data_IF_616534254963
#
_entry.id   IF_616534254963
#
_cell.length_a   1.000
_cell.length_b   1.000
_cell.length_c   1.000
_cell.angle_alpha   90.00
_cell.angle_beta   90.00
_cell.angle_gamma   90.00
#
_symmetry.space_group_name_H-M   'P 1'
#
loop_
_entity.id
_entity.type
_entity.pdbx_description
1 polymer ?
#
# COMPACT_ATOMS: atom_id res chain seq x y z
N UNK A 1 13.08 30.15 -11.68
CA UNK A 1 12.91 28.97 -11.41
C UNK A 1 11.92 28.39 -11.78
N UNK A 2 11.77 27.09 -12.63
CA UNK A 2 10.99 26.69 -13.07
C UNK A 2 10.82 25.40 -12.36
N UNK A 3 9.81 25.50 -11.57
CA UNK A 3 9.64 23.90 -10.46
C UNK A 3 8.32 23.30 -11.22
N UNK A 4 8.42 21.67 -10.99
CA UNK A 4 7.69 21.12 -11.35
C UNK A 4 6.74 21.17 -9.77
N UNK A 5 5.44 20.38 -10.03
CA UNK A 5 4.42 20.51 -9.37
C UNK A 5 4.00 19.25 -8.93
N UNK A 6 4.84 19.15 -7.29
CA UNK A 6 4.56 17.49 -6.74
C UNK A 6 2.99 18.01 -6.39
N UNK A 7 2.22 16.66 -6.52
CA UNK A 7 0.84 16.56 -5.91
C UNK A 7 0.41 15.62 -4.66
N UNK A 8 0.37 15.82 -3.95
CA UNK A 8 -0.39 14.85 -2.66
C UNK A 8 -1.53 14.24 -2.31
N UNK A 9 -2.65 15.18 -2.75
CA UNK A 9 -4.04 14.91 -2.93
C UNK A 9 -4.94 15.75 -3.53
N UNK A 10 -6.05 15.45 -3.74
CA UNK A 10 -7.11 15.65 -4.42
C UNK A 10 -8.75 15.89 -3.24
N UNK A 11 -8.62 17.22 -2.87
CA UNK A 11 -9.85 16.95 -2.07
C UNK A 11 -11.22 17.98 -1.90
N UNK A 12 -12.34 18.47 -1.82
CA UNK A 12 -12.85 19.05 -1.10
C UNK A 12 -12.54 20.27 -0.77
N UNK A 13 -13.30 21.57 -0.85
CA UNK A 13 -13.00 23.26 -0.44
C UNK A 13 -12.63 22.68 1.32
N UNK A 14 -11.81 23.14 1.94
CA UNK A 14 -11.64 22.74 3.59
C UNK A 14 -12.08 23.32 4.10
N UNK A 15 -12.69 22.94 5.15
CA UNK A 15 -13.51 23.24 6.33
C UNK A 15 -12.76 24.46 7.11
N UNK A 16 -11.62 24.34 7.40
CA UNK A 16 -10.48 24.93 8.15
C UNK A 16 -9.37 25.10 7.72
N UNK A 17 -8.52 26.12 7.61
CA UNK A 17 -6.99 26.51 6.76
C UNK A 17 -5.54 25.53 7.12
N UNK A 18 -5.32 24.91 6.21
CA UNK A 18 -4.11 24.32 6.50
C UNK A 18 -3.10 25.23 7.55
N UNK A 19 -2.35 24.19 8.12
CA UNK A 19 -0.93 25.29 8.88
C UNK A 19 -0.15 26.13 8.58
N UNK A 20 0.11 26.98 8.60
CA UNK A 20 0.93 28.08 7.49
C UNK A 20 2.04 28.14 6.99
N UNK A 21 2.41 27.28 8.14
CA UNK A 21 4.44 26.69 7.83
C UNK A 21 4.71 25.17 6.96
N UNK A 22 3.07 24.13 6.99
CA UNK A 22 3.20 22.91 6.32
C UNK A 22 3.91 22.84 5.36
N UNK A 23 5.54 22.03 5.64
CA UNK A 23 5.70 21.62 4.18
C UNK A 23 5.96 20.41 4.21
N UNK A 24 6.62 19.95 3.02
CA UNK A 24 6.07 18.75 2.22
C UNK A 24 7.03 17.99 1.75
N UNK A 25 7.57 17.50 0.65
CA UNK A 25 8.41 16.37 -0.18
C UNK A 25 9.54 17.92 -0.44
N UNK A 26 11.25 17.46 -0.38
CA UNK A 26 11.64 18.59 -0.99
C UNK A 26 12.19 19.86 0.36
N UNK A 27 11.37 19.76 1.47
CA UNK A 27 10.89 21.26 2.65
C UNK A 27 10.21 21.92 1.70
N UNK A 28 9.76 21.63 0.85
CA UNK A 28 8.65 22.93 0.15
C UNK A 28 7.46 23.06 1.07
N UNK A 29 6.86 24.33 0.68
CA UNK A 29 5.58 24.81 1.17
C UNK A 29 4.59 23.91 0.55
N UNK A 30 3.53 23.65 0.97
CA UNK A 30 2.01 22.97 0.54
C UNK A 30 1.36 24.27 0.51
N UNK A 31 0.64 24.28 -0.82
CA UNK A 31 -0.15 24.88 -1.55
C UNK A 31 -1.34 24.87 -2.31
N UNK A 32 -2.27 25.44 -1.96
CA UNK A 32 -3.53 24.75 -2.46
C UNK A 32 -4.00 25.15 -3.79
N UNK A 33 -4.25 24.48 -5.12
CA UNK A 33 -4.71 24.76 -6.65
C UNK A 33 -5.98 24.25 -6.08
N UNK A 34 -6.97 25.33 -6.61
CA UNK A 34 -8.25 25.63 -6.51
C UNK A 34 -8.79 25.40 -7.77
N UNK A 35 -9.59 24.44 -8.70
CA UNK A 35 -9.96 24.32 -9.91
C UNK A 35 -11.24 23.12 -9.85
N UNK A 36 -12.16 23.67 -10.70
CA UNK A 36 -13.60 22.83 -10.84
C UNK A 36 -14.34 22.46 -9.06
N UNK A 37 -14.26 23.64 -8.34
CA UNK A 37 -14.72 23.35 -6.90
C UNK A 37 -13.34 22.26 -6.14
N UNK A 38 -12.78 21.46 -6.61
CA UNK A 38 -11.87 20.84 -6.50
C UNK A 38 -10.79 21.73 -5.82
N UNK A 39 -10.11 20.89 -5.06
CA UNK A 39 -8.38 21.95 -4.35
C UNK A 39 -7.72 20.29 -4.48
N UNK A 40 -6.38 20.46 -5.36
CA UNK A 40 -5.24 20.00 -5.34
C UNK A 40 -4.32 20.26 -4.93
N UNK A 41 -3.58 19.62 -3.75
CA UNK A 41 -2.50 19.83 -2.06
C UNK A 41 -1.16 19.66 -3.14
N UNK A 42 -0.49 20.75 -3.47
CA UNK A 42 0.59 21.00 -4.05
C UNK A 42 2.17 21.92 -3.69
N UNK A 43 3.18 21.30 -4.09
CA UNK A 43 4.53 21.79 -3.50
C UNK A 43 5.29 22.78 -5.21
N UNK A 44 6.27 23.15 -5.07
CA UNK A 44 6.81 23.48 -5.98
C UNK A 44 8.57 22.87 -5.85
N UNK A 45 8.70 21.65 -6.25
CA UNK A 45 9.68 20.71 -6.41
C UNK A 45 10.71 20.68 -7.22
N UNK A 46 11.90 20.98 -7.26
CA UNK A 46 13.07 20.97 -8.02
C UNK A 46 13.32 20.28 -9.39
N UNK A 47 13.71 20.71 -10.33
CA UNK A 47 13.40 19.69 -12.11
C UNK A 47 14.68 18.43 -11.53
N UNK A 48 15.94 19.34 -11.12
CA UNK A 48 17.01 18.54 -11.23
C UNK A 48 16.59 17.17 -10.37
N UNK A 49 15.64 17.30 -9.09
CA UNK A 49 15.53 16.27 -8.44
C UNK A 49 14.26 15.10 -8.53
N UNK A 50 13.37 16.07 -9.76
CA UNK A 50 11.72 15.65 -9.93
C UNK A 50 11.78 15.45 -11.19
N UNK A 51 12.36 15.93 -12.29
CA UNK A 51 12.29 15.28 -13.46
C UNK A 51 12.53 13.85 -13.87
N UNK A 52 11.84 13.44 -15.20
CA UNK A 52 11.70 11.86 -15.44
C UNK A 52 12.76 10.91 -15.29
N UNK A 53 14.05 11.46 -16.00
CA UNK A 53 15.20 11.00 -15.64
C UNK A 53 15.73 10.96 -14.23
N UNK A 54 16.12 11.77 -13.67
CA UNK A 54 16.31 12.02 -11.93
C UNK A 54 15.75 11.03 -11.19
N UNK A 55 14.40 11.88 -11.17
CA UNK A 55 13.05 10.66 -10.31
C UNK A 55 13.54 8.97 -10.46
N UNK A 56 13.53 8.43 -11.90
CA UNK A 56 13.61 7.59 -11.80
C UNK A 56 14.77 7.17 -11.22
N UNK A 57 16.00 7.62 -11.23
CA UNK A 57 17.10 7.67 -10.70
C UNK A 57 16.71 7.24 -8.80
N UNK A 58 16.16 7.97 -8.21
CA UNK A 58 15.83 8.44 -6.94
C UNK A 58 14.99 7.26 -6.25
N UNK A 59 14.12 6.87 -6.92
CA UNK A 59 13.22 5.66 -6.78
C UNK A 59 14.37 4.45 -6.17
N UNK A 60 15.39 4.51 -7.19
CA UNK A 60 16.07 3.02 -6.80
C UNK A 60 17.01 3.39 -4.99
N UNK A 61 17.24 4.56 -4.74
CA UNK A 61 17.59 5.08 -3.16
C UNK A 61 16.86 4.81 -2.21
N UNK A 62 16.83 4.12 -1.14
CA UNK A 62 16.19 4.15 -0.45
C UNK A 62 16.18 4.93 0.48
N UNK A 63 17.10 5.95 0.72
CA UNK A 63 16.94 6.71 1.64
C UNK A 63 16.03 8.40 1.44
N UNK A 64 16.46 8.30 0.06
CA UNK A 64 15.42 9.61 -0.75
C UNK A 64 14.00 8.98 -0.96
N UNK A 65 13.53 7.71 -1.11
CA UNK A 65 12.30 7.54 -1.03
C UNK A 65 11.91 7.08 -0.05
N UNK A 66 12.64 7.12 1.22
CA UNK A 66 12.35 7.09 2.60
C UNK A 66 11.79 8.74 2.73
N UNK A 67 12.82 9.63 2.51
CA UNK A 67 12.85 11.19 2.73
C UNK A 67 11.16 11.45 2.45
N UNK A 68 11.13 11.32 0.98
CA UNK A 68 9.93 11.73 -0.01
C UNK A 68 8.81 11.33 0.67
N UNK A 69 9.15 10.29 0.88
CA UNK A 69 7.15 9.27 1.42
C UNK A 69 7.00 10.11 2.44
N UNK A 70 8.19 10.42 3.65
CA UNK A 70 7.62 11.22 5.14
C UNK A 70 7.34 12.29 4.70
N UNK A 71 7.85 13.34 3.83
CA UNK A 71 7.21 14.24 3.29
C UNK A 71 5.97 14.64 3.03
N UNK A 72 5.96 13.71 1.80
CA UNK A 72 4.73 13.21 1.68
C UNK A 72 3.25 12.88 2.62
N UNK A 73 3.54 12.15 3.26
CA UNK A 73 2.52 11.62 4.51
C UNK A 73 2.86 12.89 5.46
N UNK A 74 3.25 13.64 5.71
CA UNK A 74 3.55 14.75 6.89
C UNK A 74 1.54 15.53 6.05
N UNK A 75 1.81 15.64 4.59
CA UNK A 75 0.69 16.47 4.47
C UNK A 75 0.10 15.98 4.36
N UNK A 76 -0.11 14.64 3.78
CA UNK A 76 -1.78 13.75 4.24
C UNK A 76 -2.71 13.87 5.21
N UNK A 77 -1.58 13.46 6.30
CA UNK A 77 -1.49 13.67 7.60
C UNK A 77 -2.42 14.83 8.04
N UNK A 78 -2.15 15.92 8.06
CA UNK A 78 -2.35 17.03 8.28
C UNK A 78 -3.64 17.73 7.34
N UNK A 79 -3.84 17.18 6.30
CA UNK A 79 -4.97 17.62 5.41
C UNK A 79 -6.45 16.47 6.30
N UNK A 80 -5.48 15.13 6.92
CA UNK A 80 -6.90 14.47 7.32
C UNK A 80 -7.34 14.79 8.34
N UNK A 81 -6.65 15.77 9.16
CA UNK A 81 -6.90 16.33 10.33
C UNK A 81 -8.50 17.74 10.02
N UNK A 82 -8.28 18.18 8.87
CA UNK A 82 -8.77 18.58 8.22
C UNK A 82 -10.15 18.28 7.30
N UNK A 83 -9.92 17.32 6.47
CA UNK A 83 -10.63 17.35 5.60
C UNK A 83 -10.45 15.84 5.37
N UNK A 84 -11.31 15.10 4.21
CA UNK A 84 -11.31 13.63 4.28
C UNK A 84 -10.34 13.82 2.59
N UNK A 85 -9.33 13.76 2.60
CA UNK A 85 -8.31 13.91 1.42
C UNK A 85 -8.32 12.81 0.68
N UNK A 86 -8.41 12.51 -1.11
CA UNK A 86 -8.21 11.37 -1.59
C UNK A 86 -6.29 12.13 -2.24
N UNK A 87 -5.95 11.13 -1.52
CA UNK A 87 -4.53 10.83 -1.71
C UNK A 87 -4.01 10.44 -3.21
N UNK A 88 -2.95 10.82 -3.66
CA UNK A 88 -2.08 10.63 -4.94
C UNK A 88 -1.44 9.94 -5.02
N UNK A 89 -1.09 8.86 -5.81
CA UNK A 89 0.56 7.88 -5.63
C UNK A 89 1.72 8.88 -5.22
N UNK A 90 2.69 8.44 -4.11
CA UNK A 90 3.32 9.00 -4.50
C UNK A 90 4.44 9.48 -5.87
N UNK A 91 5.67 10.43 -5.54
CA UNK A 91 5.72 11.11 -6.86
C UNK A 91 5.32 11.18 -7.93
N UNK A 92 4.16 11.75 -7.86
CA UNK A 92 2.81 12.27 -9.06
C UNK A 92 3.65 13.85 -8.83
N UNK A 93 3.90 14.10 -10.21
CA UNK A 93 4.31 15.36 -10.48
C UNK A 93 4.13 15.78 -11.96
N UNK A 94 3.27 17.18 -12.18
CA UNK A 94 3.46 18.18 -12.99
C UNK A 94 4.28 18.80 -13.64
N UNK A 95 4.30 19.52 -14.97
CA UNK A 95 5.19 20.40 -15.33
C UNK A 95 5.37 21.67 -14.30
N UNK A 96 3.71 22.14 -14.54
CA UNK A 96 2.94 23.53 -13.86
C UNK A 96 1.67 23.38 -13.28
N UNK A 97 1.09 24.57 -12.93
CA UNK A 97 -0.18 24.45 -12.88
C UNK A 97 -1.60 24.09 -13.68
N UNK A 98 -1.05 24.02 -15.06
CA UNK A 98 -1.67 23.54 -16.06
C UNK A 98 -2.11 22.44 -16.25
N UNK A 99 -1.19 21.18 -16.13
CA UNK A 99 -1.02 20.00 -15.85
C UNK A 99 -1.64 19.46 -15.25
N UNK A 100 -1.85 20.50 -13.85
CA UNK A 100 -2.57 19.64 -12.80
C UNK A 100 -3.77 20.04 -12.63
N UNK A 101 -4.55 20.85 -13.46
CA UNK A 101 -5.97 21.73 -13.46
C UNK A 101 -5.99 20.85 -14.66
N UNK A 102 -5.77 20.16 -15.89
CA UNK A 102 -5.90 19.55 -16.68
C UNK A 102 -6.26 17.99 -16.17
N UNK A 103 -5.67 17.69 -15.44
CA UNK A 103 -5.43 16.23 -14.47
C UNK A 103 -6.66 16.47 -13.48
N UNK A 104 -7.58 17.44 -12.86
CA UNK A 104 -8.81 17.60 -12.59
C UNK A 104 -9.93 17.37 -13.29
N UNK A 105 -9.58 18.32 -14.24
CA UNK A 105 -10.73 17.89 -15.66
C UNK A 105 -10.92 17.15 -16.00
N UNK A 106 -9.79 16.31 -16.52
CA UNK A 106 -10.36 14.66 -16.99
C UNK A 106 -10.70 13.31 -16.06
N UNK A 107 -10.83 13.77 -14.95
CA UNK A 107 -10.90 12.94 -13.68
C UNK A 107 -12.12 13.60 -12.65
N UNK A 108 -12.89 14.54 -13.14
CA UNK A 108 -13.50 15.16 -12.52
C UNK A 108 -14.84 14.11 -11.47
N UNK A 109 -15.21 13.56 -12.66
CA UNK A 109 -16.27 12.65 -11.87
C UNK A 109 -16.21 11.52 -11.01
N UNK A 110 -14.39 11.26 -11.79
CA UNK A 110 -14.03 9.67 -10.76
C UNK A 110 -13.84 10.55 -9.50
N UNK A 111 -13.32 11.45 -9.19
CA UNK A 111 -12.34 12.23 -7.97
C UNK A 111 -13.58 12.89 -7.46
N UNK A 112 -14.66 13.30 -7.73
CA UNK A 112 -16.09 13.36 -6.60
C UNK A 112 -16.56 12.46 -6.45
N UNK A 113 -16.74 11.29 -7.08
CA UNK A 113 -17.68 10.27 -6.87
C UNK A 113 -16.30 9.29 -5.76
N UNK A 114 -15.22 9.20 -5.61
CA UNK A 114 -14.31 8.87 -4.52
C UNK A 114 -14.28 9.48 -3.25
N UNK A 115 -14.35 10.86 -3.55
CA UNK A 115 -14.58 11.60 -2.52
C UNK A 115 -15.70 11.21 -1.72
N UNK A 116 -16.93 11.75 -2.52
CA UNK A 116 -17.88 11.09 -1.41
C UNK A 116 -18.49 9.94 -0.86
N UNK A 117 -17.28 8.71 -1.76
CA UNK A 117 -17.36 7.60 -0.78
C UNK A 117 -16.57 7.14 0.47
N UNK A 118 -15.62 8.16 -0.07
CA UNK A 118 -14.54 8.37 1.36
C UNK A 118 -14.64 9.19 2.31
N UNK A 119 -16.14 10.11 2.36
CA UNK A 119 -15.81 11.10 3.29
C UNK A 119 -16.60 10.51 4.49
N UNK A 120 -15.76 11.35 5.61
CA UNK A 120 -15.74 10.76 6.91
C UNK A 120 -15.63 8.95 7.20
N UNK A 121 -14.46 8.75 6.68
CA UNK A 121 -13.63 7.52 6.74
C UNK A 121 -12.26 7.44 6.62
N UNK A 122 -11.73 6.71 7.14
CA UNK A 122 -10.33 6.22 7.99
C UNK A 122 -10.21 4.88 7.16
N UNK A 123 -9.00 5.03 6.69
CA UNK A 123 -8.19 3.45 6.19
C UNK A 123 -7.63 2.67 7.91
N UNK A 124 -7.70 1.61 7.96
CA UNK A 124 -6.94 0.82 8.95
C UNK A 124 -6.44 -0.42 8.56
N UNK A 125 -5.16 -0.57 8.63
CA UNK A 125 -4.06 -1.65 8.47
C UNK A 125 -4.36 -2.66 9.08
N UNK A 126 -4.49 -4.06 8.68
CA UNK A 126 -4.57 -5.29 9.99
C UNK A 126 -3.45 -6.26 9.24
N UNK A 127 -2.52 -6.81 10.02
CA UNK A 127 -1.55 -7.61 9.64
C UNK A 127 -2.06 -8.96 10.85
N UNK A 128 -1.84 -10.02 9.82
CA UNK A 128 -1.54 -11.26 10.80
C UNK A 128 -0.37 -11.98 10.06
N UNK A 129 1.03 -12.13 11.47
CA UNK A 129 1.49 -12.76 10.98
C UNK A 129 2.01 -14.25 12.28
N UNK A 130 2.67 -15.38 11.91
CA UNK A 130 2.71 -16.18 12.55
C UNK A 130 4.53 -16.46 12.83
N UNK A 131 4.83 -16.56 13.83
CA UNK A 131 6.15 -16.48 14.47
C UNK A 131 7.05 -17.28 14.65
N UNK A 132 8.32 -17.40 14.35
CA UNK A 132 9.22 -18.29 14.07
C UNK A 132 8.65 -19.05 15.50
N UNK A 133 8.34 -20.65 15.69
CA UNK A 133 8.42 -21.13 17.08
C UNK A 133 9.69 -21.41 17.13
N UNK A 134 10.15 -20.56 17.97
CA UNK A 134 11.73 -20.83 18.55
C UNK A 134 12.92 -19.56 18.90
N UNK A 135 12.30 -18.74 19.29
CA UNK A 135 12.66 -17.50 19.82
C UNK A 135 12.32 -17.38 21.21
N UNK A 136 12.87 -17.24 22.64
CA UNK A 136 12.74 -16.98 23.86
C UNK A 136 11.62 -17.38 24.60
N UNK A 137 11.91 -18.00 25.39
CA UNK A 137 11.81 -18.43 26.83
C UNK A 137 12.89 -19.51 27.21
N UNK A 138 13.98 -19.47 27.84
CA UNK A 138 14.57 -21.02 28.66
C UNK A 138 14.69 -21.93 28.08
N UNK A 139 15.16 -21.83 26.71
CA UNK A 139 15.53 -23.04 26.20
C UNK A 139 17.18 -23.72 27.01
N UNK A 140 17.09 -24.26 27.30
CA UNK A 140 18.23 -25.17 28.20
C UNK A 140 19.14 -25.59 27.12
N UNK A 141 20.39 -25.65 27.02
CA UNK A 141 21.22 -26.44 25.93
C UNK A 141 20.56 -27.52 24.90
N UNK A 142 19.69 -27.07 24.06
CA UNK A 142 19.24 -28.33 23.09
C UNK A 142 20.09 -29.70 23.23
N UNK A 143 19.78 -30.53 23.80
CA UNK A 143 20.73 -31.74 23.57
C UNK A 143 20.76 -31.79 22.14
N UNK A 144 22.29 -32.34 21.68
CA UNK A 144 22.11 -32.83 20.26
C UNK A 144 21.70 -34.10 20.43
N UNK A 145 21.26 -34.42 19.26
CA UNK A 145 19.98 -35.58 18.58
C UNK A 145 21.12 -36.82 19.08
N UNK A 146 20.88 -37.92 20.22
CA UNK A 146 21.97 -39.29 20.25
C UNK A 146 21.79 -39.88 19.02
N UNK A 147 21.43 -39.65 17.75
CA UNK A 147 21.29 -40.60 17.04
C UNK A 147 20.65 -39.66 15.31
N UNK A 148 21.58 -40.18 14.34
CA UNK A 148 20.53 -39.68 12.99
C UNK A 148 19.33 -39.73 13.15
N UNK A 149 18.55 -41.03 13.44
CA UNK A 149 17.38 -41.41 14.13
C UNK A 149 16.17 -40.22 14.44
N UNK A 150 16.84 -40.04 15.80
CA UNK A 150 16.26 -38.65 16.80
C UNK A 150 16.73 -37.71 15.65
N UNK A 151 17.85 -37.23 15.47
CA UNK A 151 17.08 -35.99 14.40
C UNK A 151 16.46 -35.59 13.18
N UNK A 152 16.05 -36.92 12.66
CA UNK A 152 15.09 -37.20 11.77
C UNK A 152 13.87 -37.16 12.57
N UNK A 153 13.24 -37.46 13.57
CA UNK A 153 12.13 -37.60 14.56
C UNK A 153 12.17 -36.27 14.82
N UNK A 154 12.64 -35.82 15.21
CA UNK A 154 12.72 -33.80 15.48
C UNK A 154 12.66 -33.21 15.11
N UNK A 155 13.34 -33.09 13.55
CA UNK A 155 12.98 -32.47 11.94
C UNK A 155 11.79 -32.32 11.86
N UNK A 156 10.98 -33.81 11.59
CA UNK A 156 9.78 -34.27 11.45
C UNK A 156 8.42 -33.43 12.40
N UNK A 157 8.84 -33.52 13.72
CA UNK A 157 7.82 -32.71 15.04
C UNK A 157 8.18 -31.32 14.96
N UNK A 158 9.55 -30.88 14.22
CA UNK A 158 9.14 -29.52 14.33
C UNK A 158 8.53 -29.06 12.83
N UNK A 159 8.54 -29.90 12.04
CA UNK A 159 8.03 -29.28 10.60
C UNK A 159 6.42 -29.57 10.75
N UNK A 160 6.15 -30.62 11.70
CA UNK A 160 4.23 -30.86 11.84
C UNK A 160 3.74 -29.68 13.17
N UNK A 161 4.64 -29.44 13.76
CA UNK A 161 4.01 -27.92 14.80
C UNK A 161 4.00 -26.60 14.20
N UNK A 162 5.10 -26.85 12.88
CA UNK A 162 5.20 -25.69 12.21
C UNK A 162 4.41 -25.58 11.16
N UNK A 163 3.64 -26.39 10.58
CA UNK A 163 2.22 -26.91 9.61
C UNK A 163 0.98 -26.47 10.34
N UNK A 164 1.23 -27.26 12.03
CA UNK A 164 -0.18 -27.13 12.57
C UNK A 164 -0.21 -25.43 13.14
N UNK A 165 0.82 -24.77 13.19
CA UNK A 165 0.96 -23.42 13.73
C UNK A 165 0.29 -22.46 12.52
N UNK A 166 0.75 -23.05 11.49
CA UNK A 166 0.26 -22.43 10.42
C UNK A 166 -1.40 -22.47 9.93
N UNK A 167 -1.65 -23.53 9.47
CA UNK A 167 -2.79 -24.29 9.84
C UNK A 167 -3.82 -23.12 10.49
N UNK A 168 -3.80 -23.46 12.08
CA UNK A 168 -4.46 -22.39 12.92
C UNK A 168 -4.14 -20.58 12.60
N UNK A 169 -3.34 -20.19 12.31
CA UNK A 169 -3.11 -18.90 11.63
C UNK A 169 -3.82 -18.63 10.50
N UNK A 170 -3.80 -19.23 9.41
CA UNK A 170 -5.08 -19.50 8.42
C UNK A 170 -6.42 -19.46 8.82
N UNK A 171 -7.06 -20.29 9.58
CA UNK A 171 -8.08 -20.04 9.51
C UNK A 171 -8.26 -18.99 11.22
N UNK A 172 -7.32 -18.54 11.98
CA UNK A 172 -7.93 -17.00 12.29
C UNK A 172 -7.55 -16.15 12.08
N UNK A 173 -6.74 -15.93 11.04
CA UNK A 173 -7.01 -14.62 9.99
C UNK A 173 -8.18 -15.03 9.27
N UNK A 174 -8.97 -15.91 8.78
CA UNK A 174 -10.22 -15.79 7.97
C UNK A 174 -11.21 -15.49 8.35
N UNK A 175 -11.05 -16.10 9.92
CA UNK A 175 -12.17 -15.81 11.13
C UNK A 175 -12.16 -13.86 11.49
N UNK A 176 -10.73 -13.44 11.80
CA UNK A 176 -10.37 -12.22 12.00
C UNK A 176 -11.10 -11.04 10.86
N UNK A 177 -10.60 -11.59 9.82
CA UNK A 177 -10.92 -10.86 8.32
C UNK A 177 -12.54 -10.95 8.12
N UNK A 178 -13.55 -11.59 8.41
CA UNK A 178 -14.56 -12.08 7.88
C UNK A 178 -15.11 -10.75 8.79
N UNK A 179 -15.10 -10.90 10.21
CA UNK A 179 -15.64 -9.67 11.69
C UNK A 179 -15.05 -8.46 11.32
N UNK A 180 -13.83 -8.11 11.16
CA UNK A 180 -13.48 -6.89 10.74
C UNK A 180 -14.63 -6.71 9.41
N UNK A 181 -14.38 -7.20 8.17
CA UNK A 181 -15.36 -7.00 7.05
C UNK A 181 -17.03 -6.59 7.35
N UNK A 182 -17.54 -7.23 8.31
CA UNK A 182 -18.62 -7.02 8.89
C UNK A 182 -18.69 -5.52 9.14
N UNK A 183 -17.61 -4.77 10.07
CA UNK A 183 -17.82 -3.28 10.72
C UNK A 183 -17.05 -2.84 10.02
N UNK A 184 -16.38 -2.62 8.60
CA UNK A 184 -16.27 -1.87 7.77
C UNK A 184 -17.31 -1.62 6.84
N UNK A 185 -16.90 -0.46 6.07
CA UNK A 185 -17.73 -0.28 4.83
C UNK A 185 -17.17 -0.48 3.30
N UNK A 186 -15.83 -1.06 3.61
CA UNK A 186 -15.14 -1.87 2.08
C UNK A 186 -13.99 -2.60 2.98
N UNK A 187 -13.76 -3.31 2.71
CA UNK A 187 -12.16 -4.30 2.86
C UNK A 187 -11.37 -4.63 1.51
N UNK A 188 -9.95 -4.63 1.77
CA UNK A 188 -9.39 -5.01 0.30
C UNK A 188 -7.97 -5.81 1.00
N UNK A 189 -8.05 -6.98 0.58
CA UNK A 189 -6.96 -7.83 0.85
C UNK A 189 -5.50 -7.19 0.18
N UNK A 190 -4.22 -7.13 0.32
CA UNK A 190 -2.76 -7.02 -0.07
C UNK A 190 -2.16 -8.38 -0.22
N UNK A 191 -0.73 -8.40 -1.09
CA UNK A 191 -0.29 -9.54 -1.01
C UNK A 191 0.51 -9.36 -0.03
N UNK A 192 0.65 -10.25 0.40
CA UNK A 192 1.33 -10.52 2.08
C UNK A 192 2.60 -9.95 1.50
N UNK A 193 3.07 -9.38 2.78
CA UNK A 193 4.54 -8.94 2.67
C UNK A 193 5.81 -9.95 2.78
N UNK A 194 6.74 -9.86 1.63
CA UNK A 194 7.71 -9.97 2.00
C UNK A 194 8.69 -9.81 3.54
N UNK A 195 8.46 -11.39 4.13
CA UNK A 195 9.84 -10.84 5.17
C UNK A 195 10.92 -10.57 5.14
N UNK A 196 11.54 -10.57 3.53
CA UNK A 196 13.43 -9.88 3.47
C UNK A 196 13.11 -8.27 3.59
N UNK A 197 11.81 -7.79 3.35
CA UNK A 197 11.76 -6.49 2.93
C UNK A 197 10.52 -5.36 4.27
N UNK A 198 10.01 -6.13 5.09
CA UNK A 198 10.04 -6.18 6.24
C UNK A 198 10.67 -6.52 7.60
N UNK A 199 10.77 -5.54 8.53
CA UNK A 199 11.75 -5.18 9.90
C UNK A 199 10.85 -6.24 10.72
N UNK A 200 9.83 -6.83 10.24
CA UNK A 200 8.89 -8.16 10.98
C UNK A 200 9.47 -8.93 10.95
N UNK A 201 9.70 -9.59 12.10
CA UNK A 201 9.70 -10.98 12.36
C UNK A 201 8.30 -11.67 12.16
N UNK A 202 8.46 -12.74 11.45
CA UNK A 202 7.47 -13.85 11.40
C UNK A 202 7.51 -13.56 9.53
N UNK A 203 6.04 -14.59 9.43
CA UNK A 203 5.80 -14.57 8.13
C UNK A 203 4.27 -14.34 7.99
N UNK A 204 3.92 -13.68 7.13
CA UNK A 204 2.79 -12.64 7.14
C UNK A 204 1.60 -13.75 6.21
N UNK A 205 0.35 -13.91 6.71
CA UNK A 205 -0.85 -14.78 6.65
C UNK A 205 -1.87 -14.40 6.06
N UNK A 206 -2.01 -12.77 6.96
CA UNK A 206 -2.93 -11.46 6.28
C UNK A 206 -2.23 -10.31 6.15
N UNK A 207 -2.58 -9.81 5.22
CA UNK A 207 -2.59 -8.16 5.05
C UNK A 207 -3.33 -7.38 4.30
N UNK A 208 -4.71 -6.84 5.14
CA UNK A 208 -6.18 -6.34 4.96
C UNK A 208 -5.64 -4.34 5.39
N UNK A 209 -6.63 -3.90 4.28
CA UNK A 209 -6.95 -2.61 4.29
C UNK A 209 -8.41 -2.69 4.72
N UNK A 210 -8.84 -1.87 5.74
CA UNK A 210 -10.72 -1.60 5.93
C UNK A 210 -10.65 -0.37 6.12
N UNK A 211 -11.90 0.28 5.37
CA UNK A 211 -12.33 1.77 5.53
C UNK A 211 -13.37 1.74 6.18
N UNK A 212 -13.19 2.07 7.08
CA UNK A 212 -14.12 2.77 8.62
C UNK A 212 -14.44 4.04 8.58
N UNK A 213 -15.92 3.98 9.13
CA UNK A 213 -16.45 5.37 9.04
C UNK A 213 -15.38 5.72 10.73
N UNK A 214 -15.11 7.14 11.05
CA UNK A 214 -14.41 7.64 11.40
C UNK A 214 -14.92 7.68 13.15
N UNK A 215 -15.74 7.64 13.41
CA UNK A 215 -17.21 7.24 14.72
C UNK A 215 -16.95 6.11 15.21
N UNK A 216 -16.39 5.07 14.31
CA UNK A 216 -16.39 3.68 14.71
C UNK A 216 -15.36 3.39 14.71
N UNK A 217 -13.85 4.22 14.57
CA UNK A 217 -12.66 4.03 14.51
C UNK A 217 -12.88 3.85 16.66
N UNK A 218 -13.18 3.39 17.28
CA UNK A 218 -12.48 3.25 18.70
C UNK A 218 -13.06 2.19 18.78
N UNK A 219 -14.57 1.75 18.38
CA UNK A 219 -15.09 0.42 18.26
C UNK A 219 -14.53 -0.84 17.32
N UNK A 220 -13.60 -0.61 16.24
CA UNK A 220 -12.46 -1.04 15.30
C UNK A 220 -11.48 -1.70 16.39
N UNK A 221 -10.83 -0.41 16.64
CA UNK A 221 -9.54 -0.45 17.04
C UNK A 221 -9.68 -1.92 18.46
N UNK A 222 -10.85 -1.61 19.49
CA UNK A 222 -11.00 -2.29 20.45
C UNK A 222 -10.91 -4.08 20.04
N UNK A 223 -12.02 -3.79 18.79
CA UNK A 223 -12.15 -5.42 18.19
C UNK A 223 -11.16 -6.11 18.39
N UNK A 224 -9.99 -5.52 17.26
CA UNK A 224 -8.93 -5.51 16.78
C UNK A 224 -7.85 -6.07 18.25
N UNK A 225 -7.84 -5.48 19.12
CA UNK A 225 -7.00 -5.67 19.86
C UNK A 225 -7.70 -6.51 21.04
N UNK A 226 -8.99 -7.12 21.18
CA UNK A 226 -9.44 -8.38 22.06
C UNK A 226 -8.60 -9.53 21.31
N UNK A 227 -8.45 -9.50 19.77
CA UNK A 227 -7.70 -10.79 19.61
C UNK A 227 -6.57 -11.00 19.45
N UNK A 228 -5.81 -9.67 20.47
CA UNK A 228 -4.33 -10.01 19.89
C UNK A 228 -4.22 -10.61 21.45
N UNK A 229 -3.43 -12.27 20.80
CA UNK A 229 -2.66 -12.96 22.29
C UNK A 229 -4.13 -14.08 22.43
N UNK A 230 -4.77 -13.97 21.23
CA UNK A 230 -5.57 -15.24 21.91
C UNK A 230 -5.00 -16.39 21.04
N UNK A 231 -4.39 -16.46 19.92
CA UNK A 231 -3.94 -17.75 19.47
C UNK A 231 -2.26 -17.53 19.89
N UNK A 232 -1.47 -18.63 20.35
CA UNK A 232 -0.18 -18.70 20.50
C UNK A 232 0.45 -18.62 19.29
N UNK A 233 1.68 -17.74 19.05
CA UNK A 233 2.71 -17.93 18.16
C UNK A 233 1.89 -17.01 16.62
N UNK A 234 1.20 -16.66 17.08
CA UNK A 234 0.32 -15.70 16.35
C UNK A 234 0.39 -14.24 16.71
N UNK A 235 0.62 -12.88 15.80
CA UNK A 235 1.10 -11.39 16.26
C UNK A 235 0.09 -10.92 15.20
N UNK A 236 -0.50 -9.82 15.64
CA UNK A 236 -1.91 -9.39 14.88
C UNK A 236 -0.79 -7.83 15.26
N UNK A 237 -0.69 -7.09 13.89
CA UNK A 237 -0.88 -5.65 13.87
C UNK A 237 -1.63 -5.19 13.56
N UNK A 238 -1.90 -3.72 13.74
CA UNK A 238 -2.97 -2.78 13.63
C UNK A 238 -2.21 -1.54 13.35
N UNK A 239 -2.64 -0.95 12.50
CA UNK A 239 -2.04 0.37 11.97
C UNK A 239 -3.14 1.32 11.47
N UNK A 240 -2.71 2.45 11.55
CA UNK A 240 -4.06 3.74 11.41
C UNK A 240 -3.87 4.51 12.21
N UNK A 241 -5.01 5.43 12.17
CA UNK A 241 -5.99 5.77 11.09
C UNK A 241 -4.90 6.11 10.00
N UNK A 242 -4.67 5.75 8.27
CA UNK A 242 -4.56 6.47 7.41
C UNK A 242 -6.10 7.27 6.16
N UNK A 243 -5.21 8.05 5.56
CA UNK A 243 -5.97 8.13 4.74
C UNK A 243 -6.02 7.02 3.89
N UNK A 244 -7.26 6.94 3.17
CA UNK A 244 -7.48 5.93 2.31
C UNK A 244 -7.03 5.58 0.79
N UNK A 245 -5.77 5.52 0.95
CA UNK A 245 -4.73 4.95 0.12
C UNK A 245 -4.93 3.95 -0.98
N UNK A 246 -5.68 2.43 -0.20
CA UNK A 246 -6.10 1.03 -0.54
C UNK A 246 -7.55 1.36 -0.81
N UNK A 247 -8.05 2.67 -1.09
CA UNK A 247 -10.01 2.44 -1.99
C UNK A 247 -9.78 3.74 -2.84
N UNK A 248 -8.79 4.37 -3.21
CA UNK A 248 -8.40 5.30 -4.40
C UNK A 248 -8.50 3.81 -5.32
N UNK A 249 -9.20 4.42 -6.71
CA UNK A 249 -9.53 3.83 -7.54
C UNK A 249 -7.81 4.30 -8.39
N UNK A 250 -7.39 2.70 -8.93
CA UNK A 250 -5.93 3.02 -9.51
C UNK A 250 -6.21 3.91 -10.67
N UNK A 251 -5.50 4.95 -10.75
CA UNK A 251 -6.11 5.73 -12.54
C UNK A 251 -5.29 4.55 -13.51
N UNK A 252 -6.50 4.48 -14.54
CA UNK A 252 -6.27 3.44 -15.70
C UNK A 252 -4.53 3.71 -15.93
N UNK A 253 -4.40 2.70 -15.97
CA UNK A 253 -2.95 2.39 -16.93
C UNK A 253 -3.33 3.13 -18.09
N UNK A 254 -2.76 4.16 -18.77
CA UNK A 254 -2.65 4.13 -20.49
C UNK A 254 -1.76 3.01 -20.76
N UNK A 255 -2.59 1.91 -21.22
CA UNK A 255 -1.72 0.82 -22.25
C UNK A 255 -0.79 1.50 -22.73
N UNK A 256 0.40 1.06 -22.58
CA UNK A 256 1.66 1.06 -23.64
C UNK A 256 0.48 -0.52 -24.43
N UNK A 257 -0.13 -0.53 -25.19
CA UNK A 257 -0.16 -1.37 -26.50
C UNK A 257 1.03 -1.39 -27.06
N UNK A 258 1.85 -2.32 -27.01
CA UNK A 258 2.73 -2.69 -27.89
C UNK A 258 2.53 -3.61 -28.69
N UNK A 259 2.08 -2.61 -30.33
CA UNK A 259 1.45 -3.66 -31.11
C UNK A 259 2.51 -4.06 -31.67
N UNK A 260 2.46 -5.37 -31.69
CA UNK A 260 3.36 -6.59 -31.80
C UNK A 260 3.18 -6.86 -33.21
N UNK A 261 2.80 -6.78 -34.48
CA UNK A 261 2.62 -6.89 -35.39
C UNK A 261 3.75 -8.56 -35.58
N UNK A 262 3.21 -9.46 -35.79
CA UNK A 262 3.02 -10.39 -36.28
C UNK A 262 2.82 -10.94 -37.70
N UNK A 263 3.85 -10.62 -38.39
CA UNK A 263 3.62 -11.00 -39.78
C UNK A 263 3.49 -12.08 -40.51
N UNK A 264 2.56 -13.08 -41.00
CA UNK A 264 2.39 -14.50 -40.71
C UNK A 264 2.76 -14.84 -42.37
N UNK A 265 4.25 -14.78 -41.99
CA UNK A 265 4.74 -15.73 -43.63
C UNK A 265 3.84 -16.76 -43.83
N UNK A 266 2.59 -16.84 -44.97
CA UNK A 266 1.95 -17.88 -45.62
C UNK A 266 3.02 -18.74 -46.17
N UNK A 267 3.39 -20.21 -45.80
CA UNK A 267 3.90 -21.27 -46.60
C UNK A 267 2.36 -22.43 -47.77
N UNK A 268 2.59 -21.54 -49.02
CA UNK A 268 1.97 -22.20 -49.93
C UNK A 268 2.59 -23.19 -50.71
N UNK A 269 2.87 -24.66 -50.75
CA UNK A 269 2.83 -26.01 -51.00
C UNK A 269 2.99 -25.62 -52.56
N UNK A 270 4.09 -26.33 -52.98
CA UNK A 270 3.77 -26.86 -54.56
C UNK A 270 3.89 -27.89 -54.77
N UNK A 271 3.79 -29.28 -55.31
CA UNK A 271 3.61 -30.67 -56.27
C UNK A 271 4.05 -29.86 -57.04
N UNK A 272 5.26 -30.51 -57.47
CA UNK A 272 5.67 -30.88 -59.53
C UNK A 272 6.61 -32.46 -59.43
N UNK A 273 5.99 -32.91 -59.70
CA UNK A 273 6.67 -34.14 -60.62
C UNK A 273 8.27 -33.54 -61.25
N UNK A 274 8.79 -34.90 -61.91
CA UNK A 274 9.15 -35.24 -63.18
C UNK A 274 10.63 -35.19 -63.48
N UNK A 275 11.25 -36.14 -63.69
CA UNK A 275 11.74 -37.43 -64.67
C UNK A 275 12.78 -36.74 -65.12
N UNK A 276 13.90 -37.58 -64.68
CA UNK A 276 15.12 -37.80 -65.16
C UNK A 276 16.56 -38.32 -65.09
#
# INVERSE_FOLDING_TARGET
>A
VTGLRYVYAVCRPLAAPLQAELTGVAGAPAKLLHHHGLIAVVSDVPERDFAEEPLRAHLEDIDWLAATARGHQQVIDALTAVTTPLPLRLATVFRDDSGVRVMIEEREEVFLRTLDRLQGRVEWGVKVYVEPTGQEGTAGPEAKPASGRDYLRQRRMKARAHEDTWQRAEQFAGRLHSLLSEHADAARLHAPQNSALSRASGQNVLNAAYLVPRAKSEEFVEMVDRTKGEEPGIRVELTGPWAAYSFVEPAASEGTEGTGDAGGAGNTGGTGEGDA
#
